data_IF_128872118720
#
_entry.id   IF_128872118720
#
_cell.length_a   1.000
_cell.length_b   1.000
_cell.length_c   1.000
_cell.angle_alpha   90.00
_cell.angle_beta   90.00
_cell.angle_gamma   90.00
#
_symmetry.space_group_name_H-M   'P 1'
#
loop_
_entity.id
_entity.type
_entity.pdbx_description
1 polymer ?
#
# COMPACT_ATOMS: atom_id res chain seq x y z
N UNK A 1 -10.22 -13.09 1.63
CA UNK A 1 -10.64 -12.12 2.63
C UNK A 1 -10.10 -10.48 1.96
N UNK A 2 -9.40 -10.01 2.30
CA UNK A 2 -9.19 -8.58 2.38
C UNK A 2 -9.01 -8.45 0.46
N UNK A 3 -9.05 -9.11 -0.43
CA UNK A 3 -8.65 -8.75 -1.42
C UNK A 3 -10.43 -9.27 -2.25
N UNK A 4 -11.23 -10.01 -1.40
CA UNK A 4 -12.91 -10.17 -2.12
C UNK A 4 -13.65 -9.26 -2.03
N UNK A 5 -12.94 -8.08 -1.27
CA UNK A 5 -14.13 -6.54 -0.96
C UNK A 5 -13.25 -5.33 -2.23
N UNK A 6 -12.65 -5.76 -2.81
CA UNK A 6 -11.87 -5.06 -3.74
C UNK A 6 -12.91 -4.93 -4.97
N UNK A 7 -13.29 -3.82 -5.43
CA UNK A 7 -13.67 -3.50 -6.81
C UNK A 7 -13.35 -2.97 -7.55
N UNK A 8 -12.14 -3.81 -8.32
CA UNK A 8 -11.54 -3.09 -9.23
C UNK A 8 -12.30 -2.32 -10.58
N UNK A 9 -13.37 -2.70 -10.84
CA UNK A 9 -13.87 -2.12 -12.39
C UNK A 9 -14.43 -0.52 -11.25
N UNK A 10 -14.64 -0.59 -10.33
CA UNK A 10 -14.66 1.24 -9.83
C UNK A 10 -13.82 2.04 -9.33
N UNK A 11 -12.62 1.31 -8.77
CA UNK A 11 -10.90 1.78 -8.65
C UNK A 11 -10.98 2.16 -10.07
N UNK A 12 -11.25 1.34 -11.41
CA UNK A 12 -10.57 1.97 -12.45
C UNK A 12 -11.46 3.09 -13.27
N UNK A 13 -12.64 2.92 -12.63
CA UNK A 13 -13.64 3.79 -13.10
C UNK A 13 -13.33 5.26 -12.38
N UNK A 14 -13.14 4.98 -11.06
CA UNK A 14 -12.50 6.26 -10.67
C UNK A 14 -11.51 7.06 -11.09
N UNK A 15 -10.64 6.22 -11.14
CA UNK A 15 -8.73 6.74 -11.29
C UNK A 15 -9.37 6.86 -13.01
N UNK A 16 -10.26 6.57 -14.05
CA UNK A 16 -10.23 7.30 -15.32
C UNK A 16 -10.85 8.61 -14.99
N UNK A 17 -11.85 8.47 -14.22
CA UNK A 17 -12.54 10.11 -13.87
C UNK A 17 -11.77 10.97 -12.81
N UNK A 18 -10.82 10.37 -12.50
CA UNK A 18 -9.22 11.59 -11.93
C UNK A 18 -8.88 12.09 -12.98
N UNK A 19 -8.50 11.21 -13.72
CA UNK A 19 -7.64 11.77 -14.79
C UNK A 19 -8.24 12.90 -15.96
N UNK A 20 -9.50 12.11 -16.06
CA UNK A 20 -10.45 13.46 -17.10
C UNK A 20 -10.93 14.22 -16.45
N UNK A 21 -11.14 14.34 -15.21
CA UNK A 21 -11.40 16.13 -14.21
C UNK A 21 -9.77 16.80 -14.59
N UNK A 22 -8.17 16.29 -14.15
CA UNK A 22 -7.56 16.60 -14.45
C UNK A 22 -6.89 17.29 -15.75
N UNK A 23 -7.60 16.53 -16.95
CA UNK A 23 -7.38 17.21 -18.23
C UNK A 23 -6.02 16.42 -18.60
N UNK A 24 -5.40 15.48 -17.52
CA UNK A 24 -4.56 14.49 -17.87
C UNK A 24 -4.23 14.06 -19.74
N UNK A 25 -5.25 13.51 -19.79
CA UNK A 25 -5.53 12.48 -21.37
C UNK A 25 -5.48 13.63 -22.43
N UNK A 26 -5.58 15.08 -21.99
CA UNK A 26 -5.34 15.57 -23.38
C UNK A 26 -3.89 15.62 -23.53
N UNK A 27 -2.65 15.66 -22.80
CA UNK A 27 -1.76 15.26 -23.50
C UNK A 27 -1.51 14.31 -24.04
N UNK A 28 -2.04 12.44 -23.77
CA UNK A 28 -2.52 11.68 -24.55
C UNK A 28 -2.86 11.81 -25.72
N UNK A 29 -4.27 12.17 -26.10
CA UNK A 29 -4.35 12.88 -27.54
C UNK A 29 -3.51 13.63 -28.60
N UNK A 30 -2.99 14.69 -27.62
CA UNK A 30 -1.72 15.31 -28.28
C UNK A 30 -0.71 14.34 -29.34
N UNK A 31 -0.50 13.49 -28.09
CA UNK A 31 1.20 12.50 -28.32
C UNK A 31 0.31 11.51 -29.84
N UNK A 32 -0.48 10.84 -29.26
CA UNK A 32 -1.14 10.10 -30.28
C UNK A 32 -1.74 10.95 -31.87
N UNK A 33 -2.31 11.88 -31.35
CA UNK A 33 -2.70 12.55 -33.08
C UNK A 33 -1.02 13.09 -33.95
N UNK A 34 -0.14 13.29 -33.20
CA UNK A 34 1.20 13.57 -33.81
C UNK A 34 1.61 12.03 -34.17
N UNK A 35 1.71 11.23 -33.56
CA UNK A 35 2.12 9.74 -33.63
C UNK A 35 1.58 9.41 -35.09
N UNK A 36 0.09 9.76 -34.94
CA UNK A 36 -0.60 9.20 -35.94
C UNK A 36 -0.27 10.12 -37.56
N UNK A 37 0.08 11.07 -37.33
CA UNK A 37 -0.10 12.02 -38.56
C UNK A 37 1.77 11.77 -38.79
N UNK A 38 2.15 11.69 -37.96
CA UNK A 38 3.97 11.23 -38.77
C UNK A 38 3.73 9.55 -39.19
N UNK A 39 3.32 9.04 -38.86
CA UNK A 39 3.00 7.69 -39.14
C UNK A 39 2.01 7.20 -40.52
N UNK A 40 1.40 8.32 -41.07
CA UNK A 40 0.71 8.50 -42.05
C UNK A 40 1.88 9.50 -43.42
N UNK A 41 2.32 9.94 -42.51
CA UNK A 41 3.54 10.60 -43.59
C UNK A 41 5.05 9.80 -43.87
N UNK A 42 5.50 9.03 -42.97
CA UNK A 42 6.43 8.10 -42.94
C UNK A 42 6.01 6.82 -43.87
N UNK A 43 4.49 7.11 -43.92
CA UNK A 43 4.49 5.43 -44.67
C UNK A 43 3.24 5.75 -45.89
N UNK A 44 3.31 6.94 -46.71
CA UNK A 44 2.59 7.27 -47.79
C UNK A 44 2.54 6.44 -48.71
N UNK A 45 3.60 5.70 -49.06
CA UNK A 45 3.73 4.63 -49.95
C UNK A 45 2.13 3.01 -49.51
N UNK A 46 2.12 3.18 -48.62
CA UNK A 46 1.24 2.09 -47.85
C UNK A 46 -0.05 2.37 -47.73
N UNK A 47 -0.59 3.78 -48.09
CA UNK A 47 -1.64 4.76 -48.38
C UNK A 47 -1.90 4.59 -49.80
N UNK A 48 -0.92 4.26 -50.91
CA UNK A 48 -1.07 4.44 -52.41
C UNK A 48 -1.15 2.86 -52.74
N UNK A 49 -0.36 1.93 -52.14
CA UNK A 49 -0.72 1.00 -52.37
C UNK A 49 -2.25 0.08 -51.86
N UNK A 50 -2.73 0.39 -50.78
CA UNK A 50 -4.09 0.38 -50.72
C UNK A 50 -4.59 1.01 -51.69
N UNK A 51 -4.91 2.34 -51.94
CA UNK A 51 -5.90 3.16 -52.40
C UNK A 51 -5.52 2.21 -54.10
N UNK A 52 -4.72 1.51 -54.68
CA UNK A 52 -4.70 1.21 -56.45
C UNK A 52 -5.23 -0.53 -56.01
N UNK A 53 -4.72 -1.25 -55.02
CA UNK A 53 -5.89 -2.30 -54.90
C UNK A 53 -7.35 -2.46 -54.35
N UNK A 54 -7.71 -1.03 -53.91
CA UNK A 54 -9.15 -0.84 -53.36
C UNK A 54 -9.91 -0.43 -54.93
N UNK A 55 -8.97 0.16 -55.36
CA UNK A 55 -9.26 1.43 -56.96
C UNK A 55 -10.21 0.06 -57.89
N UNK A 56 -11.36 0.52 -58.37
CA UNK A 56 -11.94 -0.11 -59.81
C UNK A 56 -11.25 0.19 -61.06
N UNK A 57 -11.01 -1.73 -61.54
CA UNK A 57 -10.26 -1.41 -63.19
C UNK A 57 -10.14 -0.41 -64.00
N UNK A 58 -11.06 0.22 -64.03
CA UNK A 58 -11.46 1.14 -64.98
C UNK A 58 -10.55 2.93 -65.00
N UNK A 59 -10.16 2.82 -63.30
CA UNK A 59 -9.70 4.02 -62.56
C UNK A 59 -7.70 4.08 -63.15
N UNK A 60 -7.76 5.27 -63.58
CA UNK A 60 -6.36 5.59 -64.50
C UNK A 60 -5.27 5.68 -63.42
N UNK A 61 -4.04 5.02 -63.56
CA UNK A 61 -3.05 5.06 -62.21
C UNK A 61 -2.55 6.65 -61.78
N UNK A 62 -2.95 7.84 -62.96
CA UNK A 62 -2.97 9.03 -62.61
C UNK A 62 -4.04 9.69 -60.96
N UNK A 63 -4.81 9.35 -61.48
CA UNK A 63 -6.00 9.63 -60.70
C UNK A 63 -5.85 8.70 -58.79
N UNK A 64 -5.44 7.98 -59.04
CA UNK A 64 -5.14 6.86 -57.94
C UNK A 64 -3.94 7.60 -57.15
N UNK A 65 -3.13 7.83 -57.75
CA UNK A 65 -1.79 8.33 -57.07
C UNK A 65 -2.32 9.68 -56.72
N UNK A 66 -3.41 10.72 -57.08
CA UNK A 66 -4.04 12.02 -56.32
C UNK A 66 -4.57 11.88 -55.48
N UNK A 67 -5.87 10.73 -55.60
CA UNK A 67 -6.63 10.30 -54.39
C UNK A 67 -5.83 9.92 -53.24
N UNK A 68 -4.81 9.27 -53.44
CA UNK A 68 -3.75 8.55 -52.32
C UNK A 68 -2.93 9.62 -51.63
N UNK A 69 -2.40 11.01 -52.58
CA UNK A 69 -2.01 12.16 -51.81
C UNK A 69 -2.73 12.77 -51.01
N UNK A 70 -3.57 12.77 -52.09
CA UNK A 70 -4.97 13.89 -51.20
C UNK A 70 -5.37 13.68 -49.91
N UNK A 71 -5.30 11.76 -50.06
CA UNK A 71 -5.73 11.42 -48.26
C UNK A 71 -5.13 11.34 -47.31
N UNK A 72 -3.51 10.86 -47.74
CA UNK A 72 -2.37 10.90 -46.95
C UNK A 72 -1.89 12.38 -46.59
N UNK A 73 -2.38 13.19 -47.34
CA UNK A 73 -2.18 15.12 -46.55
C UNK A 73 -3.65 14.90 -45.79
N UNK A 74 -4.53 14.84 -46.25
CA UNK A 74 -5.41 15.33 -45.58
C UNK A 74 -6.13 14.73 -44.31
N UNK A 75 -5.62 13.44 -44.07
CA UNK A 75 -5.80 13.15 -43.02
C UNK A 75 -4.30 13.25 -42.11
N UNK A 76 -3.38 13.71 -42.70
CA UNK A 76 -2.05 14.12 -41.62
C UNK A 76 -2.55 15.40 -41.36
N UNK A 77 -2.90 16.22 -42.06
CA UNK A 77 -3.55 17.86 -41.61
C UNK A 77 -4.39 17.83 -40.93
N UNK A 78 -5.90 16.55 -40.46
CA UNK A 78 -6.14 16.56 -39.64
C UNK A 78 -6.03 16.43 -38.54
N UNK A 79 -4.89 15.58 -38.23
CA UNK A 79 -4.65 14.95 -37.37
C UNK A 79 -3.21 15.94 -36.65
N UNK A 80 -2.62 16.92 -37.32
CA UNK A 80 -1.91 17.81 -37.20
C UNK A 80 -3.13 19.06 -36.14
N UNK A 81 -4.33 19.07 -36.72
CA UNK A 81 -5.08 19.78 -36.17
C UNK A 81 -5.76 19.79 -35.05
N UNK A 82 -5.54 18.27 -34.45
CA UNK A 82 -6.10 17.74 -33.43
C UNK A 82 -4.93 17.59 -32.70
N UNK A 83 -3.91 17.80 -32.81
CA UNK A 83 -2.52 17.64 -31.97
C UNK A 83 -1.96 19.37 -31.85
N UNK A 84 -2.80 20.73 -32.74
CA UNK A 84 -2.02 21.78 -32.30
C UNK A 84 -3.75 22.74 -31.67
N UNK A 85 -4.90 22.32 -31.99
CA UNK A 85 -6.21 22.77 -31.33
C UNK A 85 -6.16 21.94 -30.13
N UNK A 86 -6.36 22.83 -28.74
CA UNK A 86 -6.70 22.14 -27.87
C UNK A 86 -8.35 22.22 -27.89
N UNK A 87 -8.98 22.99 -28.58
CA UNK A 87 -10.34 23.06 -28.47
C UNK A 87 -11.07 21.70 -29.65
N UNK A 88 -10.13 21.54 -30.72
CA UNK A 88 -10.85 20.18 -31.63
C UNK A 88 -11.91 19.91 -31.41
N UNK A 89 -13.08 19.90 -32.25
CA UNK A 89 -14.21 18.92 -31.92
C UNK A 89 -14.11 17.02 -31.48
N UNK A 90 -13.12 16.71 -31.88
CA UNK A 90 -12.48 15.25 -31.50
C UNK A 90 -12.01 15.25 -30.35
N UNK A 91 -11.59 16.33 -29.68
CA UNK A 91 -10.89 16.02 -28.76
C UNK A 91 -11.70 16.00 -27.26
N UNK A 92 -12.97 16.71 -27.98
CA UNK A 92 -14.34 17.07 -26.95
C UNK A 92 -14.61 15.09 -27.04
N UNK A 93 -15.26 15.15 -28.32
CA UNK A 93 -15.53 13.64 -28.52
C UNK A 93 -14.92 12.17 -27.88
N UNK A 94 -13.54 12.30 -27.83
CA UNK A 94 -12.93 11.55 -27.61
C UNK A 94 -13.21 11.66 -26.10
N UNK A 95 -12.58 13.12 -25.12
CA UNK A 95 -13.01 12.87 -23.62
C UNK A 95 -14.23 12.24 -23.38
N UNK A 96 -15.77 13.01 -23.70
CA UNK A 96 -17.31 12.72 -23.38
C UNK A 96 -17.04 10.87 -23.38
N UNK A 97 -16.49 9.87 -24.68
CA UNK A 97 -16.13 8.74 -24.52
C UNK A 97 -15.70 8.39 -23.55
N UNK A 98 -14.43 8.70 -23.32
CA UNK A 98 -13.49 8.03 -22.28
C UNK A 98 -14.49 8.51 -20.72
N UNK A 99 -15.26 9.20 -20.67
CA UNK A 99 -16.20 9.59 -19.61
C UNK A 99 -17.32 8.81 -19.80
N UNK A 100 -18.15 8.80 -20.56
CA UNK A 100 -19.13 7.81 -20.54
C UNK A 100 -18.52 5.84 -20.72
N UNK A 101 -17.29 5.54 -20.75
CA UNK A 101 -16.94 4.44 -20.50
C UNK A 101 -16.36 4.20 -18.98
N UNK A 102 -16.01 5.43 -18.18
CA UNK A 102 -15.77 5.64 -17.45
C UNK A 102 -17.01 5.25 -15.86
N UNK A 103 -18.07 5.61 -16.51
CA UNK A 103 -19.25 5.23 -15.50
C UNK A 103 -19.86 3.74 -16.16
N UNK A 104 -19.90 3.85 -17.45
CA UNK A 104 -20.43 1.64 -17.92
C UNK A 104 -19.73 1.32 -16.55
N UNK A 105 -18.12 1.39 -16.42
CA UNK A 105 -17.33 0.27 -15.76
C UNK A 105 -17.55 0.12 -14.37
N UNK A 106 -18.72 1.89 -13.96
CA UNK A 106 -18.77 1.35 -12.16
C UNK A 106 -20.16 1.12 -12.48
N UNK A 107 -21.05 1.45 -13.39
CA UNK A 107 -22.35 0.59 -13.55
C UNK A 107 -22.67 -0.82 -13.97
N UNK A 108 -22.03 -0.96 -14.75
CA UNK A 108 -22.58 -1.82 -15.72
C UNK A 108 -22.63 -3.12 -14.97
N UNK A 109 -22.83 -4.48 -15.06
CA UNK A 109 -22.28 -5.43 -13.98
C UNK A 109 -21.94 -6.36 -15.42
N UNK A 110 -21.52 -6.49 -16.71
CA UNK A 110 -20.61 -6.69 -17.32
C UNK A 110 -19.24 -6.98 -17.04
N UNK A 111 -18.91 -5.44 -16.27
CA UNK A 111 -17.70 -5.06 -15.90
C UNK A 111 -17.25 -5.47 -14.72
N UNK A 112 -18.35 -5.20 -13.88
CA UNK A 112 -17.65 -6.29 -12.77
C UNK A 112 -17.83 -7.80 -12.63
N UNK A 113 -18.43 -8.36 -13.87
CA UNK A 113 -18.25 -10.09 -13.91
C UNK A 113 -16.89 -10.03 -14.41
N UNK A 114 -16.47 -9.05 -15.78
CA UNK A 114 -15.07 -9.16 -16.32
C UNK A 114 -14.17 -8.75 -15.40
N UNK A 115 -14.06 -7.73 -14.58
CA UNK A 115 -13.03 -7.50 -13.64
C UNK A 115 -12.68 -8.35 -12.41
N UNK A 116 -14.09 -9.31 -11.74
CA UNK A 116 -13.63 -10.51 -11.31
C UNK A 116 -13.35 -11.90 -11.50
N UNK A 117 -13.32 -11.72 -12.65
CA UNK A 117 -12.61 -12.76 -13.71
C UNK A 117 -11.32 -12.42 -14.01
N UNK A 118 -11.09 -11.75 -14.52
CA UNK A 118 -9.54 -11.18 -14.65
C UNK A 118 -9.10 -10.62 -13.49
N UNK A 119 -9.63 -10.89 -11.82
CA UNK A 119 -8.72 -10.70 -10.63
C UNK A 119 -8.69 -12.58 -9.98
N UNK A 120 -9.82 -13.27 -10.39
CA UNK A 120 -9.50 -14.34 -10.59
C UNK A 120 -8.69 -15.52 -10.86
N UNK A 121 -8.59 -14.97 -12.68
CA UNK A 121 -7.37 -15.83 -13.16
C UNK A 121 -6.17 -15.18 -12.74
N UNK A 122 -5.75 -13.95 -12.46
CA UNK A 122 -4.48 -13.58 -11.77
C UNK A 122 -4.10 -14.05 -10.22
N UNK A 123 -5.33 -14.00 -9.36
CA UNK A 123 -4.92 -14.68 -7.99
C UNK A 123 -4.96 -16.10 -8.05
N UNK A 124 -5.34 -17.13 -9.21
CA UNK A 124 -5.76 -18.25 -8.60
C UNK A 124 -4.96 -19.05 -9.44
N UNK A 125 -4.00 -18.83 -10.33
CA UNK A 125 -2.79 -18.59 -11.14
C UNK A 125 -1.66 -19.16 -10.54
N UNK A 126 -1.31 -20.50 -11.06
CA UNK A 126 0.33 -21.08 -10.63
C UNK A 126 1.30 -19.29 -10.89
N UNK A 127 0.63 -18.93 -11.74
CA UNK A 127 1.53 -17.55 -12.37
C UNK A 127 1.76 -16.45 -10.80
N UNK A 128 0.53 -16.80 -9.93
CA UNK A 128 1.39 -15.17 -9.15
C UNK A 128 2.13 -15.72 -7.84
N UNK A 129 2.16 -17.18 -7.60
CA UNK A 129 3.29 -17.21 -7.00
C UNK A 129 4.81 -17.27 -7.74
N UNK A 130 4.83 -17.56 -9.45
CA UNK A 130 5.65 -17.59 -10.15
C UNK A 130 6.31 -16.10 -10.25
N UNK A 131 5.36 -15.08 -10.45
CA UNK A 131 5.83 -13.63 -10.37
C UNK A 131 6.19 -13.13 -9.44
N UNK A 132 5.33 -13.50 -7.82
CA UNK A 132 5.57 -12.77 -6.66
C UNK A 132 7.20 -13.40 -6.41
N UNK A 133 7.73 -14.47 -6.64
CA UNK A 133 9.25 -14.81 -6.35
C UNK A 133 10.27 -14.32 -7.72
N UNK A 134 9.51 -14.26 -8.47
CA UNK A 134 10.44 -13.22 -9.60
C UNK A 134 10.53 -12.13 -9.69
N UNK A 135 9.54 -11.36 -8.95
CA UNK A 135 9.07 -9.49 -8.50
C UNK A 135 10.30 -10.00 -7.10
N UNK A 136 10.45 -10.84 -6.23
CA UNK A 136 10.43 -10.59 -4.99
C UNK A 136 12.39 -10.90 -5.20
N UNK A 137 12.55 -11.99 -6.06
CA UNK A 137 14.28 -12.07 -6.73
C UNK A 137 14.65 -10.96 -6.87
N UNK A 138 14.04 -10.26 -8.25
CA UNK A 138 14.20 -9.08 -8.78
C UNK A 138 14.85 -8.33 -7.36
N UNK A 139 13.84 -7.63 -6.70
CA UNK A 139 14.04 -6.64 -5.89
C UNK A 139 14.83 -6.79 -4.86
N UNK A 140 15.17 -8.29 -4.58
CA UNK A 140 16.68 -8.61 -3.65
C UNK A 140 17.70 -8.99 -4.02
N UNK A 141 17.83 -8.75 -5.28
CA UNK A 141 18.94 -8.53 -6.14
C UNK A 141 19.63 -7.43 -6.32
N UNK A 142 18.42 -6.35 -6.90
CA UNK A 142 18.41 -5.24 -6.99
C UNK A 142 18.83 -3.95 -5.81
N UNK A 143 18.35 -4.62 -4.49
CA UNK A 143 18.49 -4.25 -3.51
C UNK A 143 19.98 -4.45 -2.48
N UNK A 144 20.12 -5.87 -3.12
CA UNK A 144 21.51 -6.31 -2.43
C UNK A 144 22.92 -5.42 -3.69
N UNK A 145 22.55 -5.61 -5.22
CA UNK A 145 23.32 -4.65 -5.84
C UNK A 145 24.00 -3.58 -5.58
N UNK A 146 22.56 -2.45 -5.29
CA UNK A 146 22.41 -1.44 -4.65
C UNK A 146 23.32 -1.27 -3.74
N UNK A 147 22.96 -1.96 -2.60
CA UNK A 147 23.66 -1.58 -0.99
C UNK A 147 25.26 -2.10 -0.76
N UNK A 148 25.40 -3.11 -2.65
CA UNK A 148 26.82 -4.10 -2.72
C UNK A 148 27.79 -2.52 -2.55
N UNK A 149 27.09 -1.75 -4.19
CA UNK A 149 27.76 -0.41 -4.93
C UNK A 149 28.08 0.66 -3.58
N UNK A 150 29.57 1.53 -4.12
CA UNK A 150 29.68 1.96 -3.25
C UNK A 150 29.61 3.41 -3.09
N UNK A 151 29.22 3.78 -4.64
CA UNK A 151 28.22 4.86 -5.24
C UNK A 151 27.08 5.01 -4.83
N UNK A 152 26.15 4.17 -4.42
CA UNK A 152 24.90 4.19 -4.65
C UNK A 152 23.75 5.17 -4.08
N UNK A 153 22.56 5.56 -4.62
CA UNK A 153 22.02 6.89 -4.54
C UNK A 153 20.92 6.18 -2.95
N UNK A 154 20.64 4.91 -3.13
CA UNK A 154 19.97 4.17 -2.46
C UNK A 154 20.25 4.26 -0.84
N UNK A 155 21.95 4.26 -1.19
CA UNK A 155 23.05 4.24 0.68
C UNK A 155 23.10 5.68 0.55
N UNK A 156 23.11 6.71 -0.13
CA UNK A 156 23.06 8.14 0.33
C UNK A 156 22.01 8.67 1.01
N UNK A 157 20.43 7.91 0.20
CA UNK A 157 19.65 8.37 0.67
C UNK A 157 19.44 7.70 2.31
N UNK A 158 19.67 6.28 2.59
CA UNK A 158 19.26 5.95 3.92
C UNK A 158 19.90 6.54 4.72
N UNK A 159 21.55 6.42 4.67
CA UNK A 159 22.49 7.10 5.53
C UNK A 159 21.71 8.49 5.89
N UNK A 160 21.18 9.38 5.05
CA UNK A 160 21.17 10.85 5.15
C UNK A 160 19.64 10.77 5.69
N UNK A 161 18.68 9.79 5.62
CA UNK A 161 17.41 9.53 6.64
C UNK A 161 17.69 9.29 7.72
N UNK A 162 18.97 8.48 8.12
CA UNK A 162 19.39 7.42 9.27
C UNK A 162 19.68 8.74 10.21
N UNK A 163 20.36 9.55 10.04
CA UNK A 163 21.26 10.48 10.38
C UNK A 163 20.18 11.47 10.69
N UNK A 164 19.58 11.67 9.84
CA UNK A 164 17.94 12.89 10.43
C UNK A 164 17.19 12.13 11.04
N UNK A 165 16.76 11.12 11.39
CA UNK A 165 16.22 10.39 12.22
C UNK A 165 16.67 10.09 13.66
N UNK A 166 18.28 9.98 13.86
CA UNK A 166 19.25 10.35 15.08
C UNK A 166 18.67 11.62 15.07
N UNK A 167 19.39 12.77 14.62
CA UNK A 167 19.03 13.77 14.68
C UNK A 167 18.03 14.06 15.56
N UNK A 168 16.62 13.85 14.81
CA UNK A 168 15.48 13.85 15.63
C UNK A 168 15.28 13.39 16.70
N UNK A 169 15.66 11.99 17.14
CA UNK A 169 15.76 11.06 18.64
C UNK A 169 16.38 12.17 19.29
N UNK A 170 17.51 12.37 19.57
CA UNK A 170 18.47 13.28 20.08
C UNK A 170 17.67 14.94 20.50
N UNK A 171 17.16 15.56 19.21
CA UNK A 171 17.01 16.62 19.54
C UNK A 171 15.55 17.44 19.60
N UNK A 172 14.32 16.26 19.25
CA UNK A 172 13.24 16.63 19.44
C UNK A 172 12.58 15.80 20.55
N UNK A 173 12.09 16.19 21.51
CA UNK A 173 11.13 15.77 22.43
C UNK A 173 10.24 15.39 22.16
N UNK A 174 9.40 15.78 21.08
CA UNK A 174 7.97 15.69 20.78
C UNK A 174 7.75 14.26 19.85
N UNK A 175 9.29 14.60 19.02
CA UNK A 175 9.40 13.29 17.96
C UNK A 175 9.53 12.06 19.02
N UNK A 176 10.93 12.07 20.27
CA UNK A 176 10.95 10.92 21.13
C UNK A 176 9.39 10.48 21.97
N UNK A 177 8.68 11.13 22.14
CA UNK A 177 7.30 10.50 22.61
C UNK A 177 6.09 9.92 21.86
N UNK A 178 6.61 10.38 20.61
CA UNK A 178 5.84 9.96 19.52
C UNK A 178 6.51 8.29 19.11
N UNK A 179 7.63 8.51 19.16
CA UNK A 179 8.21 6.83 19.37
C UNK A 179 7.90 6.06 20.50
N UNK A 180 7.90 6.60 21.50
CA UNK A 180 8.04 5.81 22.96
C UNK A 180 6.48 5.10 22.54
N UNK A 181 5.69 6.00 22.52
CA UNK A 181 4.04 5.78 22.23
C UNK A 181 3.73 4.30 21.42
N UNK A 182 4.27 4.51 20.04
CA UNK A 182 4.41 3.45 19.21
C UNK A 182 4.93 1.97 19.31
N UNK A 183 6.21 1.96 20.21
CA UNK A 183 7.11 1.63 20.65
C UNK A 183 6.18 0.53 21.63
N UNK A 184 5.54 1.05 22.74
CA UNK A 184 4.61 0.38 23.72
C UNK A 184 3.72 -0.49 23.25
N UNK A 185 2.64 0.64 22.29
CA UNK A 185 1.63 0.00 21.67
C UNK A 185 1.80 -1.30 20.51
N UNK A 186 2.85 -1.21 20.14
CA UNK A 186 3.28 -1.91 19.03
C UNK A 186 4.03 -3.56 19.80
N UNK A 187 4.67 -3.27 21.13
CA UNK A 187 5.46 -4.03 21.85
C UNK A 187 3.85 -4.59 22.40
N UNK A 188 2.72 -4.15 23.09
CA UNK A 188 1.51 -4.18 23.66
C UNK A 188 1.52 -5.61 22.68
N UNK A 189 0.53 -5.22 21.58
CA UNK A 189 0.01 -5.88 20.29
C UNK A 189 0.75 -7.30 20.11
N UNK A 190 2.45 -6.93 20.62
CA UNK A 190 3.10 -8.34 19.79
C UNK A 190 2.97 -9.42 21.46
N UNK A 191 3.11 -8.61 22.35
CA UNK A 191 3.08 -9.95 23.50
C UNK A 191 1.65 -10.27 23.48
N UNK A 192 0.41 -9.75 23.56
CA UNK A 192 -1.07 -9.66 23.19
C UNK A 192 -1.33 -11.16 22.10
N UNK A 193 -0.30 -10.85 21.00
CA UNK A 193 -0.52 -11.78 19.89
C UNK A 193 -0.18 -13.27 20.37
N UNK A 194 1.17 -13.23 21.35
CA UNK A 194 2.00 -14.09 21.72
C UNK A 194 2.30 -14.59 23.62
N UNK A 195 1.05 -14.75 23.67
CA UNK A 195 0.72 -14.87 25.11
C UNK A 195 1.40 -16.09 25.74
N UNK A 196 1.50 -17.09 24.69
CA UNK A 196 1.89 -18.70 25.13
C UNK A 196 3.22 -18.59 25.37
N UNK A 197 3.80 -17.91 24.80
CA UNK A 197 5.24 -17.63 24.84
C UNK A 197 6.23 -16.54 25.57
N UNK A 198 5.10 -15.60 25.93
CA UNK A 198 5.47 -14.74 27.31
C UNK A 198 5.17 -15.66 28.58
N UNK A 199 4.02 -15.93 28.62
CA UNK A 199 3.59 -16.85 29.82
C UNK A 199 4.77 -17.70 30.29
N UNK A 200 5.60 -18.98 29.20
CA UNK A 200 6.04 -19.72 29.34
C UNK A 200 7.71 -18.80 29.72
N UNK A 201 7.94 -17.58 29.49
CA UNK A 201 9.44 -16.91 29.68
C UNK A 201 9.31 -16.44 31.12
N UNK A 202 8.02 -16.35 31.60
CA UNK A 202 7.65 -15.23 32.97
C UNK A 202 8.16 -16.48 33.80
N UNK A 203 6.85 -17.55 33.37
CA UNK A 203 7.04 -18.71 34.08
C UNK A 203 8.78 -19.20 34.58
N UNK A 204 9.18 -19.55 33.19
CA UNK A 204 10.93 -19.74 33.19
C UNK A 204 11.45 -19.21 34.23
N UNK A 205 11.49 -17.58 34.44
CA UNK A 205 12.04 -16.36 35.01
C UNK A 205 11.92 -16.75 36.18
N UNK A 206 10.78 -16.78 36.59
CA UNK A 206 10.33 -16.87 38.27
C UNK A 206 11.02 -18.35 38.69
N UNK A 207 10.51 -19.13 37.88
CA UNK A 207 11.05 -20.85 37.99
C UNK A 207 12.64 -20.28 38.32
N UNK A 208 13.58 -19.97 38.20
CA UNK A 208 14.86 -20.16 38.34
C UNK A 208 15.49 -19.21 39.15
N UNK A 209 14.49 -18.37 40.22
CA UNK A 209 15.08 -17.62 41.34
C UNK A 209 15.02 -18.74 41.99
N UNK A 210 16.74 -18.39 42.45
CA UNK A 210 17.27 -18.44 43.89
C UNK A 210 16.15 -18.03 44.91
N UNK A 211 15.92 -19.53 45.56
CA UNK A 211 14.54 -19.37 47.07
C UNK A 211 15.06 -18.14 48.08
N UNK A 212 15.94 -17.66 48.38
CA UNK A 212 16.66 -16.59 49.03
C UNK A 212 16.55 -15.48 48.04
N UNK A 213 16.66 -15.36 46.81
CA UNK A 213 16.37 -14.03 46.66
C UNK A 213 15.00 -13.46 46.43
N UNK A 214 14.23 -14.25 46.62
CA UNK A 214 12.40 -14.47 46.32
C UNK A 214 12.39 -14.73 47.32
N UNK A 215 12.48 -15.01 48.53
CA UNK A 215 12.11 -14.81 49.86
C UNK A 215 12.81 -13.50 50.72
N UNK A 216 13.90 -12.77 50.44
CA UNK A 216 14.20 -11.42 50.19
C UNK A 216 13.39 -10.79 50.06
N UNK A 217 13.30 -10.51 48.75
CA UNK A 217 11.84 -9.71 47.50
C UNK A 217 10.71 -9.60 48.57
N UNK A 218 10.25 -10.72 48.82
CA UNK A 218 8.91 -11.21 49.18
C UNK A 218 8.73 -10.72 50.84
N UNK A 219 10.05 -10.81 51.19
CA UNK A 219 10.11 -10.29 52.78
C UNK A 219 10.45 -8.49 52.99
N UNK A 220 10.58 -7.80 51.66
CA UNK A 220 10.82 -6.57 51.49
C UNK A 220 9.70 -5.68 51.24
N UNK A 221 8.82 -6.39 50.56
CA UNK A 221 7.24 -5.86 50.12
C UNK A 221 6.63 -6.10 50.67
N UNK A 222 6.25 -7.45 51.42
CA UNK A 222 5.14 -7.80 52.36
C UNK A 222 5.31 -8.31 53.88
N UNK A 223 6.56 -7.83 54.30
CA UNK A 223 6.62 -8.11 55.82
C UNK A 223 6.62 -6.77 56.75
N UNK A 224 6.23 -5.74 56.07
CA UNK A 224 5.15 -5.09 57.40
C UNK A 224 3.80 -5.67 57.09
N UNK A 225 3.11 -6.46 56.72
CA UNK A 225 1.70 -7.09 56.94
C UNK A 225 1.53 -8.04 57.42
N UNK A 226 2.88 -8.88 57.60
CA UNK A 226 2.58 -9.99 58.63
C UNK A 226 3.02 -9.41 59.99
N UNK A 227 3.20 -8.51 60.22
CA UNK A 227 3.35 -8.19 61.68
C UNK A 227 2.48 -7.74 62.01
N UNK A 228 1.73 -7.29 61.21
CA UNK A 228 -0.23 -6.88 61.28
C UNK A 228 -1.24 -8.18 61.91
N UNK A 229 -0.67 -9.14 61.18
CA UNK A 229 -1.42 -10.31 61.43
C UNK A 229 -0.78 -10.80 63.27
N UNK A 230 0.25 -10.66 63.77
CA UNK A 230 1.16 -11.10 64.96
C UNK A 230 0.60 -9.72 66.23
N UNK A 231 0.16 -8.80 65.47
CA UNK A 231 0.45 -7.37 66.61
C UNK A 231 -1.61 -7.69 67.00
N UNK A 232 -2.41 -7.92 66.01
CA UNK A 232 -3.70 -7.93 66.03
C UNK A 232 -4.34 -8.82 66.85
N UNK A 233 -3.08 -10.59 66.77
CA UNK A 233 -3.43 -11.38 67.68
C UNK A 233 -2.83 -11.63 69.60
N UNK A 234 -1.87 -10.83 69.23
CA UNK A 234 -1.68 -9.91 70.93
C UNK A 234 -2.59 -9.02 71.04
N UNK A 235 -2.95 -8.16 70.40
CA UNK A 235 -3.94 -7.25 71.00
C UNK A 235 -5.77 -7.86 71.46
N UNK A 236 -6.15 -8.63 70.85
CA UNK A 236 -7.26 -9.47 70.70
C UNK A 236 -7.21 -10.70 71.80
N UNK A 237 -5.92 -11.61 71.65
CA UNK A 237 -5.66 -12.55 72.61
C UNK A 237 -5.31 -12.21 73.65
N UNK A 238 -4.97 -10.59 74.33
CA UNK A 238 -5.08 -9.82 75.31
C UNK A 238 -6.42 -9.53 76.11
N UNK A 239 -6.66 -8.43 74.93
CA UNK A 239 -8.34 -8.26 75.39
C UNK A 239 -9.22 -9.48 75.48
N UNK A 240 -9.36 -10.41 74.98
CA UNK A 240 -10.50 -11.70 75.92
C UNK A 240 -9.38 -12.23 76.93
N UNK A 241 -8.30 -12.04 77.05
CA UNK A 241 -7.71 -12.95 78.18
C UNK A 241 -8.19 -11.67 79.79
N UNK A 242 -8.16 -10.45 79.16
CA UNK A 242 -8.70 -9.59 80.12
C UNK A 242 -9.97 -9.78 80.78
N UNK A 243 -10.79 -9.83 79.78
CA UNK A 243 -12.23 -10.15 80.11
C UNK A 243 -12.37 -11.23 80.73
N UNK A 244 -12.02 -12.83 80.35
CA UNK A 244 -11.86 -13.48 80.93
C UNK A 244 -11.50 -13.41 82.74
N UNK A 245 -10.27 -13.00 82.77
CA UNK A 245 -9.87 -12.92 84.18
C UNK A 245 -11.10 -12.05 85.10
N UNK A 246 -11.11 -10.04 84.76
CA UNK A 246 -12.31 -9.82 85.02
C UNK A 246 -13.66 -10.41 85.29
N UNK A 247 -14.15 -11.69 84.78
CA UNK A 247 -14.99 -12.11 84.49
C UNK A 247 -14.80 -13.12 85.63
N UNK A 248 -14.21 -13.95 85.81
CA UNK A 248 -13.92 -14.72 86.75
C UNK A 248 -13.33 -14.49 87.94
N UNK A 249 -12.87 -12.98 88.21
CA UNK A 249 -12.59 -12.53 89.64
C UNK A 249 -13.57 -12.01 89.96
N UNK A 250 -14.86 -11.66 89.82
CA UNK A 250 -16.12 -10.74 89.85
C UNK A 250 -17.19 -11.39 90.35
N UNK A 251 -16.83 -12.60 89.50
CA UNK A 251 -17.86 -14.03 90.07
C UNK A 251 -17.56 -14.89 91.22
#
# INVERSE_FOLDING_TARGET
EMADSIKLNSIIGNGIEYILNKNDHQRLITGLSSQIKNYILENQQLVSERVERESFFFIPKSVDSKISEKITKGLSDYFREVEEDLKHPLRTEITNKIFEFSKELKEEPKWEMEFDHIKSEFLQGEKLHQYSNDIWQSLKSSLIEELTNQDSKLKSYIKKNLDEFVFNLQNDEQFQNRIDGWVRLTAYKYILKNTQGFGELISTTVGNWEGKELSRKLELEVGKDLQFIRINGTIVGGLVGLIIYTVSNFI
#
